data_IF_287667080451
#
_entry.id   IF_287667080451
#
_cell.length_a   1.000
_cell.length_b   1.000
_cell.length_c   1.000
_cell.angle_alpha   90.00
_cell.angle_beta   90.00
_cell.angle_gamma   90.00
#
_symmetry.space_group_name_H-M   'P 1'
#
loop_
_entity.id
_entity.type
_entity.pdbx_description
1 polymer ?
#
# COMPACT_ATOMS: atom_id res chain seq x y z
N UNK A 1 4.79 3.24 8.73
CA UNK A 1 3.36 3.03 8.23
C UNK A 1 1.86 3.44 8.34
N UNK A 2 1.23 3.96 9.44
CA UNK A 2 0.40 5.12 9.41
C UNK A 2 0.77 6.71 9.09
N UNK A 3 1.92 7.03 8.78
CA UNK A 3 1.86 8.51 8.39
C UNK A 3 1.43 8.51 6.97
N UNK A 4 1.57 7.77 5.79
CA UNK A 4 1.05 7.65 4.86
C UNK A 4 -0.24 8.66 4.68
N UNK A 5 -1.16 8.36 5.44
CA UNK A 5 -2.61 8.96 5.92
C UNK A 5 -2.34 10.74 6.27
N UNK A 6 -0.72 11.05 6.62
CA UNK A 6 -1.01 12.25 7.22
C UNK A 6 -0.25 13.06 5.66
N UNK A 7 0.12 12.43 4.70
CA UNK A 7 0.73 12.87 3.25
C UNK A 7 -0.50 13.81 2.87
N UNK A 8 -1.67 13.47 2.83
CA UNK A 8 -3.35 13.96 2.57
C UNK A 8 -2.82 15.58 2.43
N UNK A 9 -2.32 16.07 3.40
CA UNK A 9 -2.30 17.37 4.65
C UNK A 9 -1.11 18.27 3.70
N UNK A 10 -0.20 17.64 2.56
CA UNK A 10 0.67 18.02 2.14
C UNK A 10 0.22 18.76 0.74
N UNK A 11 -0.38 18.24 -0.01
CA UNK A 11 -1.24 19.09 -1.32
C UNK A 11 -1.76 20.20 -1.02
N UNK A 12 -0.86 21.18 0.03
CA UNK A 12 -0.37 22.64 -0.31
C UNK A 12 -0.45 23.09 -2.03
N UNK A 13 -1.97 23.29 -2.64
CA UNK A 13 -1.45 24.14 -3.91
C UNK A 13 -1.06 25.42 -3.66
N UNK A 14 -0.07 25.41 -4.36
CA UNK A 14 0.45 27.10 -4.57
C UNK A 14 -0.42 28.17 -4.78
N UNK A 15 -0.82 29.33 -4.14
CA UNK A 15 -1.58 30.22 -5.13
C UNK A 15 -3.15 30.26 -4.76
N UNK A 16 -3.64 31.84 -4.07
CA UNK A 16 -4.75 32.01 -3.90
C UNK A 16 -5.02 32.20 -2.49
N UNK A 17 -5.54 33.52 -1.91
CA UNK A 17 -6.31 33.45 -0.61
C UNK A 17 -7.31 32.00 -0.14
N UNK A 18 -6.40 31.32 0.62
CA UNK A 18 -7.18 30.50 1.27
C UNK A 18 -7.51 30.90 2.92
N UNK A 19 -8.83 30.97 2.72
CA UNK A 19 -9.66 31.02 3.86
C UNK A 19 -9.09 29.79 4.68
N UNK A 20 -8.30 30.13 5.82
CA UNK A 20 -8.18 29.70 7.43
C UNK A 20 -9.05 29.24 7.67
N UNK A 21 -10.16 28.16 7.21
CA UNK A 21 -10.91 27.57 8.21
C UNK A 21 -10.20 26.93 9.07
N UNK A 22 -9.91 27.46 10.22
CA UNK A 22 -9.91 27.30 11.96
C UNK A 22 -10.47 25.76 11.96
N UNK A 23 -10.25 24.86 11.63
CA UNK A 23 -10.84 23.28 11.70
C UNK A 23 -11.02 23.00 12.93
N UNK A 24 -12.19 22.94 13.12
CA UNK A 24 -12.70 23.24 14.79
C UNK A 24 -12.30 21.15 14.84
N UNK A 25 -11.74 20.90 16.48
CA UNK A 25 -11.20 19.48 16.35
C UNK A 25 -12.09 18.19 16.19
N UNK A 26 -13.54 18.93 16.28
CA UNK A 26 -14.81 18.24 15.85
C UNK A 26 -14.63 17.83 14.36
N UNK A 27 -14.06 18.36 13.66
CA UNK A 27 -14.78 18.30 12.13
C UNK A 27 -12.88 17.67 11.67
N UNK A 28 -12.15 17.34 12.21
CA UNK A 28 -10.86 16.85 12.46
C UNK A 28 -11.08 15.55 12.63
N UNK A 29 -11.43 15.24 13.62
CA UNK A 29 -11.89 13.77 14.46
C UNK A 29 -13.51 13.38 13.71
N UNK A 30 -14.12 13.97 12.75
CA UNK A 30 -14.99 13.39 11.76
C UNK A 30 -13.76 12.76 10.24
N UNK A 31 -13.32 13.68 10.18
CA UNK A 31 -12.05 13.64 8.91
C UNK A 31 -11.87 12.19 9.45
N UNK A 32 -10.94 12.37 10.65
CA UNK A 32 -9.86 11.03 10.63
C UNK A 32 -10.71 9.74 10.19
N UNK A 33 -12.06 9.90 11.61
CA UNK A 33 -13.06 8.19 11.17
C UNK A 33 -13.63 7.96 9.96
N UNK A 34 -14.16 9.23 8.90
CA UNK A 34 -14.56 8.79 7.59
C UNK A 34 -13.48 8.21 7.02
N UNK A 35 -12.04 8.65 6.91
CA UNK A 35 -11.02 8.18 6.19
C UNK A 35 -10.62 6.44 6.77
N UNK A 36 -11.05 6.37 7.78
CA UNK A 36 -10.66 5.07 8.41
C UNK A 36 -11.94 4.36 7.42
N UNK A 37 -12.95 4.89 7.71
CA UNK A 37 -14.29 3.96 7.31
C UNK A 37 -14.16 3.62 6.03
N UNK A 38 -13.71 4.65 5.19
CA UNK A 38 -13.66 4.85 3.56
C UNK A 38 -12.04 3.60 3.46
N UNK A 39 -11.19 3.79 4.12
CA UNK A 39 -10.25 2.71 4.10
C UNK A 39 -10.66 1.15 4.08
N UNK A 40 -11.15 0.58 5.14
CA UNK A 40 -11.55 -0.24 5.79
C UNK A 40 -12.47 -0.83 4.48
N UNK A 41 -13.34 -0.32 3.95
CA UNK A 41 -13.75 -0.67 2.32
C UNK A 41 -12.95 -0.79 1.25
N UNK A 42 -12.72 -0.13 1.36
CA UNK A 42 -11.68 -0.23 0.06
C UNK A 42 -10.11 -0.98 0.08
N UNK A 43 -10.04 -1.16 0.51
CA UNK A 43 -8.96 -1.90 1.48
C UNK A 43 -8.65 -3.43 1.11
N UNK A 44 -10.48 -4.27 1.01
CA UNK A 44 -10.75 -5.37 0.28
C UNK A 44 -10.50 -5.27 -1.41
N UNK A 45 -10.41 -4.24 -1.72
CA UNK A 45 -10.33 -4.17 -3.75
C UNK A 45 -9.01 -4.06 -3.34
N UNK A 46 -8.34 -5.00 -4.14
CA UNK A 46 -6.91 -4.79 -4.43
C UNK A 46 -6.20 -4.14 -5.67
N UNK A 47 -7.25 -4.70 -6.40
CA UNK A 47 -7.23 -3.62 -7.72
C UNK A 47 -7.46 -1.84 -7.49
N UNK A 48 -8.18 -1.87 -6.74
CA UNK A 48 -8.47 -0.57 -6.20
C UNK A 48 -6.72 -0.07 -5.47
N UNK A 49 -6.65 -0.85 -5.10
CA UNK A 49 -5.13 -0.21 -4.14
C UNK A 49 -4.12 -0.35 -4.85
N UNK A 50 -4.11 -1.18 -5.67
CA UNK A 50 -2.96 -0.86 -6.57
C UNK A 50 -3.15 0.21 -7.66
N UNK A 51 -4.39 0.50 -8.45
CA UNK A 51 -4.18 1.85 -8.98
C UNK A 51 -4.08 3.01 -8.24
N UNK A 52 -4.77 3.05 -6.74
CA UNK A 52 -4.03 3.99 -5.88
C UNK A 52 -2.48 4.03 -5.65
N UNK A 53 -1.85 3.06 -5.25
CA UNK A 53 -0.66 3.33 -5.19
C UNK A 53 0.13 3.11 -6.33
N UNK A 54 0.04 2.80 -7.80
CA UNK A 54 0.29 3.32 -9.30
C UNK A 54 0.23 5.02 -9.32
N UNK A 55 -0.91 5.35 -8.45
CA UNK A 55 -0.79 6.97 -9.10
C UNK A 55 0.34 8.20 -7.92
N UNK A 56 0.19 7.05 -6.82
CA UNK A 56 1.36 8.04 -6.21
C UNK A 56 3.21 7.46 -6.39
N UNK A 57 2.88 5.81 -7.45
CA UNK A 57 4.18 6.14 -7.42
C UNK A 57 4.72 7.07 -8.56
N UNK A 58 3.39 7.19 -9.51
CA UNK A 58 3.56 8.59 -10.80
C UNK A 58 4.13 9.72 -10.13
N UNK A 59 3.15 10.14 -9.51
CA UNK A 59 3.28 11.09 -8.29
C UNK A 59 5.06 11.40 -7.82
N UNK A 60 5.21 10.39 -7.27
CA UNK A 60 6.93 10.37 -6.71
C UNK A 60 8.01 10.37 -7.88
N UNK A 61 7.62 9.57 -8.92
CA UNK A 61 8.72 9.66 -9.99
C UNK A 61 8.98 10.71 -10.52
N UNK A 62 7.54 11.66 -10.68
CA UNK A 62 7.65 13.20 -11.49
C UNK A 62 8.53 14.02 -10.67
N UNK A 63 7.69 13.84 -9.34
CA UNK A 63 8.21 14.95 -8.04
C UNK A 63 10.64 14.39 -7.82
N UNK A 64 10.37 12.93 -8.15
CA UNK A 64 12.00 12.80 -7.81
C UNK A 64 13.22 13.92 -8.48
N UNK A 65 12.62 14.61 -10.01
CA UNK A 65 13.73 15.39 -10.68
C UNK A 65 14.00 16.86 -9.45
N UNK A 66 13.02 16.84 -9.05
CA UNK A 66 12.57 18.05 -8.51
C UNK A 66 13.46 18.54 -6.94
N UNK A 67 13.20 17.05 -5.99
CA UNK A 67 13.35 17.47 -4.86
C UNK A 67 15.06 16.93 -4.46
N UNK A 68 15.46 17.38 -5.22
CA UNK A 68 17.14 17.48 -4.53
C UNK A 68 17.18 17.70 -3.17
N UNK A 69 16.57 18.59 -2.57
CA UNK A 69 16.68 19.34 -1.27
C UNK A 69 16.07 18.90 0.16
N UNK A 70 14.42 17.82 0.13
CA UNK A 70 14.13 17.15 1.01
C UNK A 70 14.91 15.70 1.09
N UNK A 71 15.84 15.60 1.19
CA UNK A 71 16.76 14.13 1.28
C UNK A 71 16.34 14.01 2.96
N UNK A 72 15.15 13.59 2.94
CA UNK A 72 15.17 12.43 4.51
C UNK A 72 15.92 11.17 4.31
N UNK A 73 17.57 10.90 4.50
CA UNK A 73 18.23 10.22 3.84
C UNK A 73 17.91 8.86 4.69
N UNK A 74 17.33 8.92 5.89
CA UNK A 74 16.68 7.86 6.00
C UNK A 74 15.48 6.75 5.30
N UNK A 75 14.53 7.66 5.27
CA UNK A 75 13.32 7.31 4.53
C UNK A 75 13.78 6.40 2.94
N UNK A 76 14.68 7.67 2.03
CA UNK A 76 14.47 7.53 0.73
C UNK A 76 16.48 7.29 0.52
N UNK A 77 16.02 6.42 -0.43
CA UNK A 77 17.62 6.07 -1.69
C UNK A 77 18.23 7.43 -2.07
N UNK A 78 19.40 7.60 -2.60
CA UNK A 78 19.56 8.63 -3.57
C UNK A 78 19.00 8.79 -4.52
N UNK A 79 18.09 7.82 -5.21
CA UNK A 79 17.66 8.34 -6.50
C UNK A 79 15.88 8.60 -6.09
N UNK A 80 15.24 8.75 -4.93
CA UNK A 80 14.09 9.50 -4.27
C UNK A 80 13.36 7.68 -4.26
N UNK A 81 13.97 6.51 -4.10
CA UNK A 81 12.96 5.51 -3.91
C UNK A 81 12.65 5.39 -2.27
N UNK A 82 11.56 4.97 -1.87
CA UNK A 82 11.58 4.33 -0.36
C UNK A 82 12.54 3.12 -0.15
N UNK A 83 13.42 3.19 0.85
CA UNK A 83 14.23 2.25 1.26
C UNK A 83 13.52 1.56 1.71
N UNK A 84 13.43 -0.43 1.23
CA UNK A 84 12.95 -1.32 1.85
C UNK A 84 12.89 -1.35 3.36
N UNK A 85 11.97 -1.54 4.30
CA UNK A 85 11.75 -1.23 5.24
C UNK A 85 10.99 -3.43 5.39
N UNK A 86 11.11 -3.87 6.89
CA UNK A 86 10.38 -5.14 6.99
C UNK A 86 9.17 -4.63 7.38
N UNK A 87 8.57 -5.52 6.93
CA UNK A 87 7.00 -5.30 7.05
C UNK A 87 5.77 -5.68 7.75
N UNK A 88 5.63 -4.43 9.19
CA UNK A 88 5.35 -5.11 10.03
C UNK A 88 4.27 -6.19 10.27
N UNK A 89 4.58 -7.09 12.12
CA UNK A 89 3.43 -8.20 12.11
C UNK A 89 1.67 -7.60 12.04
N UNK A 90 1.56 -6.47 12.55
CA UNK A 90 0.05 -6.32 11.95
C UNK A 90 -0.05 -5.86 10.75
N UNK A 91 0.79 -5.62 10.25
CA UNK A 91 0.28 -5.33 8.28
C UNK A 91 0.00 -6.89 7.95
N UNK A 92 1.23 -7.96 8.04
CA UNK A 92 1.28 -9.22 7.50
C UNK A 92 -0.55 -9.49 7.90
N UNK A 93 -0.73 -9.56 9.55
CA UNK A 93 -1.78 -10.21 9.71
C UNK A 93 -3.27 -9.30 9.25
N UNK A 94 -3.26 -8.69 9.05
CA UNK A 94 -4.24 -7.39 8.22
C UNK A 94 -4.26 -7.99 6.40
N UNK A 95 -3.36 -8.15 5.86
CA UNK A 95 -3.36 -8.40 4.17
C UNK A 95 -3.67 -10.06 4.16
N UNK A 96 -2.93 -10.81 5.75
CA UNK A 96 -3.67 -12.48 5.65
C UNK A 96 -4.85 -12.40 5.16
N UNK A 97 -5.58 -11.76 6.48
CA UNK A 97 -6.99 -11.83 6.22
C UNK A 97 -7.80 -11.35 5.03
N UNK A 98 -7.46 -10.33 4.75
CA UNK A 98 -7.49 -9.59 3.49
C UNK A 98 -7.80 -10.30 2.32
N UNK A 99 -6.13 -11.28 1.87
CA UNK A 99 -6.46 -12.12 1.10
C UNK A 99 -6.59 -13.88 1.56
N UNK A 100 -7.58 -13.77 2.76
CA UNK A 100 -8.16 -14.92 3.40
C UNK A 100 -6.47 -16.47 2.90
N UNK A 101 -5.63 -15.70 3.39
CA UNK A 101 -4.61 -16.73 3.58
C UNK A 101 -3.95 -17.96 2.29
N UNK A 102 -4.48 -17.03 0.76
CA UNK A 102 -4.64 -17.60 -0.52
C UNK A 102 -3.21 -16.49 -1.05
N UNK A 103 -2.45 -17.26 -1.92
CA UNK A 103 -1.86 -16.22 -2.74
C UNK A 103 -2.81 -16.00 -3.79
N UNK A 104 -3.03 -14.64 -3.99
CA UNK A 104 -3.67 -13.59 -4.82
C UNK A 104 -3.38 -13.93 -6.31
N UNK A 105 -2.64 -14.45 -7.16
CA UNK A 105 -1.96 -14.93 -8.14
C UNK A 105 -2.64 -16.12 -8.79
N UNK A 106 -1.76 -17.38 -7.80
CA UNK A 106 -2.78 -18.67 -7.97
C UNK A 106 -3.76 -19.34 -7.03
N UNK A 107 -4.47 -18.72 -6.40
CA UNK A 107 -5.20 -18.88 -5.29
C UNK A 107 -4.63 -20.04 -5.11
N UNK A 108 -3.04 -20.71 -4.41
CA UNK A 108 -2.75 -21.36 -3.48
C UNK A 108 -3.27 -21.75 -1.83
N UNK A 109 -3.62 -22.52 -1.34
CA UNK A 109 -4.17 -22.48 0.10
C UNK A 109 -2.67 -21.95 0.68
N UNK A 110 -2.31 -21.07 1.65
CA UNK A 110 -1.41 -21.02 2.69
C UNK A 110 -1.68 -20.73 3.79
N UNK A 111 -3.25 -21.30 4.39
CA UNK A 111 -3.29 -20.86 5.67
C UNK A 111 -2.41 -21.96 6.66
N UNK A 112 -2.19 -23.27 5.89
CA UNK A 112 -1.21 -23.97 6.56
C UNK A 112 -0.25 -24.20 6.77
N UNK A 113 0.92 -23.36 5.86
CA UNK A 113 1.79 -23.59 5.72
C UNK A 113 2.64 -21.80 6.18
N UNK A 114 1.30 -20.93 6.76
CA UNK A 114 2.33 -20.25 6.68
C UNK A 114 2.22 -19.39 7.94
N UNK A 115 3.05 -19.50 8.93
CA UNK A 115 3.13 -18.21 10.38
C UNK A 115 3.28 -17.13 9.95
N UNK A 116 2.30 -16.77 10.09
CA UNK A 116 2.09 -15.39 9.93
C UNK A 116 3.23 -14.43 10.64
N UNK A 117 4.38 -15.21 10.89
CA UNK A 117 5.54 -14.68 10.81
C UNK A 117 6.63 -14.66 9.11
N UNK A 118 6.30 -15.28 8.55
CA UNK A 118 6.81 -15.91 7.16
C UNK A 118 6.70 -14.39 6.44
N UNK A 119 8.04 -14.02 6.40
CA UNK A 119 7.61 -12.30 5.30
C UNK A 119 8.32 -12.56 4.03
N UNK A 120 8.44 -14.01 3.46
CA UNK A 120 8.54 -14.13 2.37
C UNK A 120 7.45 -14.42 1.56
N UNK A 121 6.71 -14.25 1.87
CA UNK A 121 5.14 -14.13 1.37
C UNK A 121 4.63 -12.73 1.06
N UNK A 122 4.93 -12.22 1.68
CA UNK A 122 4.47 -10.81 1.35
C UNK A 122 5.08 -9.67 0.70
N UNK A 123 4.29 -9.31 -0.45
CA UNK A 123 5.72 -8.50 -1.20
C UNK A 123 4.49 -7.27 -1.90
N UNK A 124 5.39 -5.86 -2.31
CA UNK A 124 4.42 -4.98 -2.91
C UNK A 124 3.73 -5.14 -4.38
N UNK A 125 2.82 -4.71 -4.01
CA UNK A 125 1.81 -4.83 -5.64
C UNK A 125 2.59 -3.80 -6.52
N UNK A 126 2.95 -2.75 -6.12
CA UNK A 126 3.82 -1.58 -7.20
C UNK A 126 5.10 -1.81 -6.10
N UNK A 127 6.27 -2.27 -7.22
CA UNK A 127 7.24 -2.31 -6.38
C UNK A 127 8.33 -1.16 -6.16
N UNK A 128 9.04 -1.42 -4.90
CA UNK A 128 9.63 0.12 -4.74
C UNK A 128 10.59 0.13 -5.83
N UNK A 129 11.08 -0.41 -6.41
CA UNK A 129 12.09 -0.06 -7.95
C UNK A 129 10.85 0.88 -8.99
N UNK A 130 9.66 0.52 -8.67
CA UNK A 130 9.22 1.64 -9.10
C UNK A 130 8.21 2.74 -8.73
N UNK A 131 8.60 3.15 -7.72
CA UNK A 131 8.59 3.90 -6.89
C UNK A 131 7.00 3.71 -5.71
N UNK A 132 6.99 2.43 -5.31
CA UNK A 132 5.90 1.95 -4.70
C UNK A 132 6.00 2.21 -3.20
N UNK A 133 4.71 2.32 -2.86
CA UNK A 133 5.04 2.70 -1.02
C UNK A 133 5.42 1.51 -0.51
N UNK A 134 5.72 1.70 1.20
CA UNK A 134 5.65 1.26 2.16
C UNK A 134 4.54 1.36 2.72
N UNK A 135 3.45 1.05 2.24
CA UNK A 135 2.28 0.98 2.46
C UNK A 135 1.29 -0.16 2.47
N UNK A 136 0.67 -0.50 4.11
CA UNK A 136 -0.37 -1.96 3.63
C UNK A 136 -1.68 -1.98 2.57
N UNK A 137 -1.88 -0.89 1.94
CA UNK A 137 -2.47 -0.45 0.75
C UNK A 137 -1.39 -1.50 -0.50
N UNK A 138 -0.63 -1.14 -0.54
CA UNK A 138 0.76 -1.65 -1.35
C UNK A 138 0.95 -3.45 -1.02
N UNK A 139 0.29 -3.56 -0.09
CA UNK A 139 1.00 -4.88 0.50
C UNK A 139 -0.05 -6.37 -0.10
N UNK A 140 0.30 -7.58 -0.72
CA UNK A 140 -0.08 -8.60 -0.90
C UNK A 140 0.76 -9.79 -0.62
N UNK A 141 -0.42 -11.28 -0.57
CA UNK A 141 -0.07 -12.57 -0.05
C UNK A 141 0.05 -13.38 -1.47
N UNK A 142 1.86 -13.60 -1.19
CA UNK A 142 2.13 -14.40 -2.27
C UNK A 142 2.55 -16.12 -1.81
N UNK A 143 2.30 -17.07 -2.82
CA UNK A 143 3.32 -18.03 -2.55
C UNK A 143 4.41 -17.89 -2.98
N UNK A 144 5.51 -18.70 -2.63
CA UNK A 144 7.32 -18.56 -2.66
C UNK A 144 7.19 -18.52 -4.37
N UNK A 145 6.86 -19.25 -5.11
CA UNK A 145 6.42 -19.88 -6.68
C UNK A 145 6.39 -18.45 -7.25
N UNK A 146 5.35 -18.02 -6.95
CA UNK A 146 4.86 -16.74 -7.47
C UNK A 146 5.10 -15.44 -7.09
N UNK A 147 5.91 -15.37 -5.94
CA UNK A 147 6.85 -14.40 -5.77
C UNK A 147 8.41 -14.28 -6.57
N UNK A 148 8.80 -15.33 -6.25
CA UNK A 148 9.86 -15.40 -7.42
C UNK A 148 10.00 -15.44 -8.53
N UNK A 149 8.72 -15.78 -9.03
CA UNK A 149 9.09 -16.19 -10.48
C UNK A 149 8.01 -15.63 -11.33
N UNK A 150 6.89 -15.16 -11.24
CA UNK A 150 5.71 -14.15 -11.38
C UNK A 150 6.06 -12.47 -11.13
N UNK A 151 6.97 -12.42 -10.04
CA UNK A 151 6.89 -10.87 -9.83
C UNK A 151 8.42 -10.45 -10.22
N UNK A 152 9.02 -10.97 -10.87
CA UNK A 152 10.33 -10.70 -10.99
C UNK A 152 10.65 -9.33 -11.74
N UNK A 153 10.78 -8.12 -10.82
CA UNK A 153 11.17 -6.41 -11.09
C UNK A 153 10.22 -6.08 -12.29
N UNK A 154 8.95 -6.46 -12.68
CA UNK A 154 8.05 -6.18 -13.57
C UNK A 154 7.11 -4.73 -13.04
N UNK A 155 6.07 -4.63 -14.18
CA UNK A 155 5.15 -3.91 -13.16
C UNK A 155 4.51 -3.85 -12.00
N UNK A 156 3.16 -3.49 -11.73
CA UNK A 156 2.55 -3.61 -10.74
C UNK A 156 1.92 -4.73 -10.95
N UNK A 157 1.91 -5.82 -9.90
CA UNK A 157 1.10 -7.09 -10.32
C UNK A 157 0.16 -7.57 -9.08
N UNK A 158 -1.24 -7.80 -9.49
CA UNK A 158 -1.93 -8.04 -8.35
C UNK A 158 -3.23 -8.85 -9.60
N UNK A 159 -4.30 -9.24 -8.41
CA UNK A 159 -5.67 -9.87 -9.37
C UNK A 159 -6.87 -9.07 -8.90
N UNK A 160 -8.25 -9.52 -9.22
CA UNK A 160 -9.57 -9.07 -8.11
C UNK A 160 -10.26 -10.47 -8.07
N UNK A 161 -8.88 -11.41 -7.96
CA UNK A 161 -9.63 -12.92 -7.41
C UNK A 161 -9.73 -13.19 -6.31
N UNK A 162 -10.64 -13.62 -6.00
CA UNK A 162 -11.10 -13.76 -4.55
C UNK A 162 -11.42 -15.09 -4.12
N UNK A 163 -11.71 -15.67 -3.14
CA UNK A 163 -11.98 -17.07 -2.66
C UNK A 163 -13.08 -16.52 -2.37
N UNK A 164 -14.41 -17.58 -2.86
CA UNK A 164 -15.99 -17.26 -2.06
C UNK A 164 -16.20 -17.78 -1.17
N UNK A 165 -16.72 -16.73 0.15
CA UNK A 165 -17.46 -17.57 1.05
C UNK A 165 -18.08 -19.07 1.28
N UNK A 166 -18.84 -18.64 0.17
CA UNK A 166 -20.08 -19.99 0.28
C UNK A 166 -19.68 -20.72 -0.80
N UNK A 167 -19.56 -21.79 -1.09
CA UNK A 167 -19.85 -23.27 -2.02
C UNK A 167 -21.13 -22.59 -2.89
N UNK A 168 -21.18 -22.55 -3.86
CA UNK A 168 -22.62 -22.48 -5.05
C UNK A 168 -22.70 -23.76 -5.56
N UNK A 169 -23.26 -24.96 -4.66
CA UNK A 169 -23.03 -26.47 -4.94
C UNK A 169 -24.80 -26.33 -4.80
#
# INVERSE_FOLDING_TARGET
WLHSLRCWSLLKTRGGSMFEVRMNECYQELIERTVKEIFHVLFQNRILMMGFNQIMADSLERESGFHSEVKNGKLFSKNGKLKRKSIPKWVRRAVFFRDRGRCVLCNKDLSGVLSLESQENYDHMIPLSGYGMNDISNIQLLCKECNQYEKKSGPGVTTARYESWYSYD
#
